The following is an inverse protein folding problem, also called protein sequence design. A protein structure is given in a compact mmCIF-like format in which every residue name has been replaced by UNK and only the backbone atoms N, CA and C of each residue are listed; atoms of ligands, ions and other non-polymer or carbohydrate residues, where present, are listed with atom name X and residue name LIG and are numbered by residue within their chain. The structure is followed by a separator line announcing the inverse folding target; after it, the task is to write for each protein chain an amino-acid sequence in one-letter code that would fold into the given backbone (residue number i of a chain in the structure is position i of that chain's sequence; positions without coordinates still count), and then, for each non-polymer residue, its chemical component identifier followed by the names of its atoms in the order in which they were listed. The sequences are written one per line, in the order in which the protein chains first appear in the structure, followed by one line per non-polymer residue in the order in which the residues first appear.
data_IF_626720065605
#
_entry.id   IF_626720065605
#
_cell.length_a   1.000
_cell.length_b   1.000
_cell.length_c   1.000
_cell.angle_alpha   90.00
_cell.angle_beta   90.00
_cell.angle_gamma   90.00
#
_symmetry.space_group_name_H-M   'P 1'
#
loop_
_entity.id
_entity.type
_entity.pdbx_description
1 polymer ?
#
# COMPACT_ATOMS: atom_id res chain seq x y z
N UNK A 1 19.32 0.34 9.26
CA UNK A 1 20.13 0.41 8.88
C UNK A 1 21.34 1.92 9.30
N UNK A 2 22.11 1.70 10.17
CA UNK A 2 22.22 2.84 11.02
C UNK A 2 23.16 3.97 9.86
N UNK A 3 23.95 3.07 9.28
CA UNK A 3 25.09 3.78 8.21
C UNK A 3 24.31 4.27 6.92
N UNK A 4 22.96 4.86 7.11
CA UNK A 4 22.57 4.84 5.84
C UNK A 4 23.09 6.60 5.46
N UNK A 5 22.96 6.45 4.00
CA UNK A 5 23.96 8.09 3.65
C UNK A 5 21.66 8.98 4.03
N UNK A 6 22.00 10.36 3.90
CA UNK A 6 21.23 10.84 3.73
C UNK A 6 20.52 10.76 2.59
N UNK A 7 20.75 10.77 1.76
CA UNK A 7 20.76 10.33 0.34
C UNK A 7 19.88 9.62 0.00
N UNK A 8 20.31 8.31 0.73
CA UNK A 8 19.39 7.32 0.55
C UNK A 8 18.32 7.34 1.14
N UNK A 9 18.15 7.68 2.70
CA UNK A 9 17.02 7.82 3.24
C UNK A 9 15.99 9.23 2.33
N UNK A 10 16.40 9.90 1.65
CA UNK A 10 15.66 11.00 1.08
C UNK A 10 15.05 10.47 -0.36
N UNK A 11 15.87 9.06 -1.18
CA UNK A 11 15.00 8.20 -1.87
C UNK A 11 14.74 7.06 -1.39
N UNK A 12 14.34 6.52 -0.51
CA UNK A 12 13.31 5.68 -0.17
C UNK A 12 12.49 6.47 0.81
N UNK A 13 12.46 7.42 1.08
CA UNK A 13 11.26 8.59 1.52
C UNK A 13 10.14 9.01 0.31
N UNK A 14 10.81 8.71 -0.57
CA UNK A 14 10.00 9.45 -1.77
C UNK A 14 9.29 8.27 -2.26
N UNK A 15 10.14 7.39 -2.24
CA UNK A 15 9.34 5.96 -2.71
C UNK A 15 7.95 5.20 -1.93
N UNK A 16 8.29 5.77 -0.35
CA UNK A 16 7.19 5.39 0.45
C UNK A 16 6.26 6.91 0.08
N UNK A 17 6.74 7.76 -0.70
CA UNK A 17 6.00 8.97 -0.17
C UNK A 17 5.86 9.54 0.74
N UNK A 18 7.00 9.41 1.48
CA UNK A 18 6.97 10.03 2.83
C UNK A 18 7.65 11.42 2.79
N UNK A 19 8.19 11.84 1.65
CA UNK A 19 8.89 13.28 1.56
C UNK A 19 7.68 14.84 1.66
N UNK A 20 6.75 14.14 0.73
CA UNK A 20 5.95 14.78 1.37
C UNK A 20 5.34 15.63 2.47
N UNK A 21 5.35 14.84 3.24
CA UNK A 21 5.08 15.29 4.46
C UNK A 21 6.37 15.39 5.88
N UNK A 22 7.28 14.89 5.48
CA UNK A 22 8.90 15.00 6.24
C UNK A 22 9.22 16.08 5.80
N UNK A 23 9.79 17.10 4.49
CA UNK A 23 10.03 18.58 4.41
C UNK A 23 9.20 18.92 5.01
N UNK A 24 7.56 18.73 5.49
CA UNK A 24 7.26 20.23 6.50
C UNK A 24 7.53 19.74 7.63
N UNK A 25 8.23 18.69 7.84
CA UNK A 25 8.10 19.16 9.32
C UNK A 25 9.15 20.11 10.23
N UNK A 26 9.10 20.34 11.23
CA UNK A 26 9.72 21.38 11.79
C UNK A 26 11.51 21.13 11.37
N UNK A 27 12.10 20.39 11.52
CA UNK A 27 13.26 19.84 11.43
C UNK A 27 13.49 18.86 10.27
N UNK A 28 12.26 18.90 9.33
CA UNK A 28 12.77 18.05 7.76
C UNK A 28 12.99 16.60 8.40
N UNK A 29 14.13 16.33 7.49
CA UNK A 29 14.67 14.84 7.76
C UNK A 29 15.34 14.16 8.93
N UNK A 30 15.72 15.52 10.39
CA UNK A 30 16.27 15.65 11.20
C UNK A 30 15.04 15.29 12.53
N UNK A 31 14.32 15.52 12.16
CA UNK A 31 12.83 15.75 13.28
C UNK A 31 12.70 14.27 13.95
N UNK A 32 12.44 14.53 15.14
CA UNK A 32 12.84 13.02 15.85
C UNK A 32 11.13 12.52 15.74
N UNK A 33 11.39 11.34 15.98
CA UNK A 33 10.08 10.69 15.68
C UNK A 33 10.10 9.42 17.27
N UNK A 34 8.62 10.29 17.91
CA UNK A 34 8.73 9.60 19.35
C UNK A 34 8.41 7.75 19.13
N UNK A 35 8.82 7.51 20.49
CA UNK A 35 8.20 6.25 20.78
C UNK A 35 7.22 5.64 20.18
N UNK A 36 6.92 4.79 19.48
CA UNK A 36 6.28 4.24 18.97
C UNK A 36 5.15 5.06 17.49
N UNK A 37 5.76 6.10 17.53
CA UNK A 37 5.14 7.36 16.03
C UNK A 37 3.76 8.23 16.58
N UNK A 38 4.22 8.56 18.21
CA UNK A 38 2.88 8.98 18.83
C UNK A 38 2.89 10.61 18.13
N UNK A 39 3.64 11.42 17.70
CA UNK A 39 4.03 12.43 16.61
C UNK A 39 3.53 12.45 15.24
N UNK A 40 3.22 11.20 14.67
CA UNK A 40 2.73 11.43 13.52
C UNK A 40 1.24 10.56 13.45
N UNK A 41 1.15 10.69 12.18
CA UNK A 41 -0.29 10.11 11.48
C UNK A 41 -0.08 8.62 11.92
N UNK A 42 -0.67 7.94 11.41
CA UNK A 42 -0.97 6.85 11.01
C UNK A 42 -0.60 6.02 9.68
N UNK A 43 -1.20 6.98 8.85
CA UNK A 43 -0.62 6.90 7.29
C UNK A 43 0.62 7.57 7.11
N UNK A 44 1.29 8.69 8.10
CA UNK A 44 2.40 8.67 7.91
C UNK A 44 3.25 7.46 8.93
N UNK A 45 2.73 6.90 9.82
CA UNK A 45 3.55 5.73 10.29
C UNK A 45 3.50 5.02 9.47
N UNK A 46 2.69 4.07 8.79
CA UNK A 46 2.95 3.13 7.59
C UNK A 46 4.08 3.91 6.59
N UNK A 47 3.91 4.63 6.13
CA UNK A 47 4.99 5.26 4.86
C UNK A 47 6.16 5.37 5.07
N UNK A 48 6.28 5.96 6.65
CA UNK A 48 7.86 5.85 7.08
C UNK A 48 8.45 4.15 7.50
N UNK A 49 7.37 3.44 8.09
CA UNK A 49 7.65 1.90 8.39
C UNK A 49 7.91 1.40 6.65
N UNK A 50 7.21 1.48 5.73
CA UNK A 50 7.72 1.02 4.17
C UNK A 50 9.33 1.70 3.95
N UNK A 51 9.66 3.23 4.37
CA UNK A 51 10.80 3.92 3.71
C UNK A 51 11.81 2.82 5.34
N UNK A 52 11.55 2.70 6.22
CA UNK A 52 12.68 1.82 7.39
C UNK A 52 12.87 0.86 6.47
N UNK A 53 11.85 -0.21 5.75
CA UNK A 53 12.11 -1.34 5.07
C UNK A 53 13.23 -1.71 4.09
N UNK A 54 12.44 -0.39 3.24
CA UNK A 54 13.40 -0.35 1.61
C UNK A 54 14.84 0.59 2.23
N UNK A 55 15.43 0.78 2.77
CA UNK A 55 16.48 1.24 3.39
C UNK A 55 17.20 -0.10 3.71
N UNK A 56 17.06 -1.52 4.14
CA UNK A 56 17.97 -2.33 3.96
C UNK A 56 18.42 -3.37 2.45
N UNK A 57 17.13 -2.47 1.61
CA UNK A 57 17.67 -3.66 0.17
C UNK A 57 17.00 -4.34 -0.04
N UNK A 58 15.94 -4.90 0.79
CA UNK A 58 15.68 -6.17 0.49
C UNK A 58 15.70 -7.39 -0.83
N UNK A 59 15.61 -8.40 -1.26
CA UNK A 59 15.54 -8.97 -2.25
C UNK A 59 13.78 -9.59 -2.02
N UNK A 60 13.64 -9.38 -0.74
CA UNK A 60 11.95 -9.85 -0.68
C UNK A 60 11.38 -9.29 0.29
N UNK A 61 10.60 -7.95 0.22
CA UNK A 61 9.50 -7.06 0.82
C UNK A 61 8.17 -7.92 1.19
N UNK A 62 7.77 -7.76 2.49
CA UNK A 62 6.71 -8.36 3.02
C UNK A 62 6.14 -6.85 3.37
N UNK A 63 4.94 -6.95 2.51
CA UNK A 63 3.80 -5.88 3.15
C UNK A 63 2.29 -6.14 3.83
N UNK A 64 2.46 -6.59 5.35
CA UNK A 64 1.15 -6.51 6.01
C UNK A 64 0.10 -5.53 6.41
N UNK A 65 -0.43 -5.22 5.52
CA UNK A 65 -1.65 -4.30 5.80
C UNK A 65 -0.87 -2.98 5.67
N UNK A 66 0.01 -2.56 5.21
CA UNK A 66 1.20 -1.60 5.64
C UNK A 66 0.57 -0.27 4.49
N UNK A 67 -0.42 -0.63 4.41
CA UNK A 67 -1.25 1.10 3.15
C UNK A 67 -2.56 1.41 4.00
N UNK A 68 -3.01 0.18 5.06
CA UNK A 68 -4.51 0.10 5.78
C UNK A 68 -4.55 1.80 6.06
N UNK A 69 -4.19 2.65 6.19
CA UNK A 69 -4.54 3.81 6.54
C UNK A 69 -3.76 5.00 5.78
N UNK A 70 -3.38 4.27 4.59
CA UNK A 70 -2.87 5.47 3.56
C UNK A 70 -3.84 5.44 2.34
N UNK A 71 -4.56 7.03 2.15
CA UNK A 71 -5.32 6.80 0.97
C UNK A 71 -5.23 6.54 -0.40
N UNK A 72 -6.01 6.24 -0.96
CA UNK A 72 -5.78 5.07 -2.23
C UNK A 72 -5.20 5.51 -3.22
N UNK A 73 -4.83 7.48 -3.53
CA UNK A 73 -4.16 7.63 -4.31
C UNK A 73 -2.74 7.97 -4.20
N UNK A 74 -2.16 7.64 -2.91
CA UNK A 74 -1.09 7.54 -2.26
C UNK A 74 -0.62 6.23 -1.86
N UNK A 75 -1.30 5.31 -1.89
CA UNK A 75 -1.15 4.00 -2.24
C UNK A 75 -0.81 3.40 -3.63
N UNK A 76 -1.46 4.15 -4.37
CA UNK A 76 -1.16 3.85 -6.01
C UNK A 76 0.02 4.34 -6.41
N UNK A 77 0.63 5.22 -5.79
CA UNK A 77 2.13 6.22 -6.30
C UNK A 77 2.89 4.72 -5.86
N UNK A 78 2.46 4.45 -4.12
CA UNK A 78 3.48 3.51 -3.76
C UNK A 78 3.79 2.16 -4.82
N UNK A 79 2.88 1.91 -4.95
CA UNK A 79 2.64 0.48 -5.68
C UNK A 79 3.33 1.29 -7.28
N UNK A 80 3.49 2.03 -8.27
CA UNK A 80 3.89 2.38 -8.92
C UNK A 80 5.23 2.65 -8.79
N UNK A 81 5.51 3.70 -7.44
CA UNK A 81 7.08 3.39 -7.48
C UNK A 81 7.98 2.40 -7.87
N UNK A 82 7.12 1.19 -6.35
CA UNK A 82 7.96 0.45 -6.17
C UNK A 82 7.97 -0.80 -7.90
N UNK A 83 7.23 -0.75 -8.95
CA UNK A 83 7.47 -1.48 -10.10
C UNK A 83 8.43 -1.03 -10.76
N UNK A 84 8.39 0.52 -10.57
CA UNK A 84 9.55 1.01 -11.85
C UNK A 84 10.76 1.38 -10.85
N UNK A 85 11.02 1.85 -9.39
CA UNK A 85 12.60 1.54 -8.85
C UNK A 85 12.84 0.60 -8.24
N UNK A 86 12.07 -0.59 -7.69
CA UNK A 86 12.27 -1.73 -7.65
C UNK A 86 11.97 -2.89 -7.93
N UNK A 87 11.85 -3.30 -9.31
CA UNK A 87 11.20 -4.17 -10.02
C UNK A 87 11.94 -5.23 -9.97
N UNK A 88 13.05 -5.82 -9.16
CA UNK A 88 14.03 -6.83 -8.93
C UNK A 88 13.30 -7.67 -7.59
N UNK A 89 13.12 -6.93 -6.10
CA UNK A 89 12.44 -7.02 -5.22
C UNK A 89 11.16 -8.17 -5.27
N UNK A 90 10.92 -9.23 -5.29
CA UNK A 90 9.90 -9.83 -4.65
C UNK A 90 9.03 -8.91 -3.59
N UNK A 91 7.77 -8.92 -3.93
CA UNK A 91 6.64 -8.37 -3.27
C UNK A 91 5.60 -8.87 -2.75
N UNK A 92 5.56 -9.25 -1.47
CA UNK A 92 4.37 -10.16 -0.91
C UNK A 92 4.21 -8.92 0.17
N UNK A 93 2.27 -9.03 -1.25
CA UNK A 93 1.03 -7.52 -0.27
C UNK A 93 0.60 -8.73 0.60
N UNK A 94 -0.38 -8.13 1.45
CA UNK A 94 -1.30 -8.38 2.34
C UNK A 94 -1.95 -7.61 2.39
N UNK A 95 -3.49 -7.77 1.90
CA UNK A 95 -4.47 -6.68 1.63
C UNK A 95 -5.72 -6.53 1.59
N UNK A 96 -6.40 -6.00 2.62
CA UNK A 96 -7.91 -6.43 2.69
C UNK A 96 -8.79 -5.80 1.11
N UNK A 97 -8.06 -4.62 0.51
CA UNK A 97 -8.41 -4.00 -0.72
C UNK A 97 -8.34 -4.73 -1.84
N UNK A 98 -8.79 -5.31 -2.42
CA UNK A 98 -8.48 -5.87 -4.20
C UNK A 98 -7.83 -4.70 -4.67
N UNK A 99 -8.15 -2.94 -4.91
CA UNK A 99 -7.47 -2.36 -5.71
C UNK A 99 -5.94 -2.30 -4.95
N UNK A 100 -5.75 -2.83 -3.88
CA UNK A 100 -3.93 -3.43 -3.56
C UNK A 100 -3.39 -4.17 -3.73
N UNK A 101 -4.06 -5.00 -4.59
CA UNK A 101 -3.19 -6.28 -5.76
C UNK A 101 -3.77 -6.48 -6.77
N UNK A 102 -4.58 -5.74 -7.35
CA UNK A 102 -5.14 -6.50 -9.14
C UNK A 102 -4.55 -6.64 -9.96
N UNK A 103 -3.20 -5.63 -9.15
CA UNK A 103 -1.48 -5.12 -10.22
C UNK A 103 -0.12 -6.14 -9.70
N UNK A 104 -1.17 -7.03 -8.69
CA UNK A 104 0.23 -8.17 -8.63
C UNK A 104 0.32 -9.17 -10.09
N UNK A 105 1.24 -9.58 -10.17
CA UNK A 105 1.83 -11.03 -11.06
C UNK A 105 0.89 -11.83 -10.48
N UNK A 106 0.63 -12.45 -9.62
CA UNK A 106 -0.08 -13.33 -9.00
C UNK A 106 -0.64 -12.75 -7.47
N UNK A 107 -2.30 -13.82 -7.92
CA UNK A 107 -2.50 -13.30 -6.32
C UNK A 107 -3.39 -14.43 -5.91
N UNK A 108 -2.91 -14.87 -4.42
CA UNK A 108 -3.28 -15.65 -3.60
C UNK A 108 -5.05 -15.23 -2.92
N UNK A 109 -5.81 -15.91 -3.04
CA UNK A 109 -7.03 -16.02 -2.12
C UNK A 109 -7.22 -16.89 -1.02
N UNK A 110 -7.73 -16.61 0.22
CA UNK A 110 -7.62 -17.69 1.31
C UNK A 110 -8.22 -17.29 1.56
N UNK A 111 -8.99 -18.72 2.52
CA UNK A 111 -10.98 -19.12 3.17
C UNK A 111 -10.07 -20.22 4.21
N UNK A 112 -10.45 -19.58 5.58
CA UNK A 112 -10.33 -20.41 6.68
C UNK A 112 -8.52 -21.33 6.61
N UNK A 113 -7.90 -20.34 6.44
CA UNK A 113 -6.49 -20.51 6.52
C UNK A 113 -6.11 -21.51 5.43
N UNK A 114 -6.49 -22.52 4.64
CA UNK A 114 -6.63 -22.77 3.13
C UNK A 114 -6.45 -21.33 1.74
N UNK A 115 -5.33 -21.80 0.81
CA UNK A 115 -5.66 -21.49 -0.68
C UNK A 115 -7.01 -22.04 -1.28
N UNK A 116 -8.14 -21.27 -1.39
CA UNK A 116 -9.07 -21.02 -2.16
C UNK A 116 -8.82 -20.99 -3.67
N UNK A 117 -8.05 -20.12 -3.93
CA UNK A 117 -7.84 -19.40 -5.60
C UNK A 117 -6.40 -19.04 -5.79
N UNK A 118 -5.93 -19.14 -6.62
CA UNK A 118 -4.45 -18.85 -6.96
C UNK A 118 -4.45 -18.23 -8.65
N UNK A 119 -3.84 -17.17 -9.07
CA UNK A 119 -4.15 -16.58 -10.56
C UNK A 119 -4.01 -15.07 -11.00
N UNK A 120 -4.35 -14.36 -11.71
CA UNK A 120 -3.54 -13.64 -12.07
C UNK A 120 -5.62 -12.41 -11.78
N UNK A 121 -5.63 -11.12 -11.57
CA UNK A 121 -6.69 -10.73 -11.37
C UNK A 121 -7.89 -10.88 -12.19
N UNK A 122 -7.69 -11.09 -13.50
CA UNK A 122 -8.86 -11.36 -14.49
C UNK A 122 -9.31 -12.83 -14.18
N UNK A 123 -8.18 -13.73 -14.11
CA UNK A 123 -8.57 -14.83 -14.12
C UNK A 123 -9.43 -15.67 -12.87
N UNK A 124 -9.08 -14.66 -11.73
CA UNK A 124 -9.64 -14.68 -10.22
C UNK A 124 -11.37 -14.42 -10.47
N UNK A 125 -11.04 -12.92 -11.19
CA UNK A 125 -12.45 -12.79 -11.48
C UNK A 125 -13.26 -13.45 -12.03
N UNK A 126 -13.32 -14.69 -13.21
CA UNK A 126 -13.82 -15.66 -13.87
C UNK A 126 -13.81 -16.53 -13.16
N UNK A 127 -12.92 -17.02 -12.01
CA UNK A 127 -13.06 -18.75 -12.13
C UNK A 127 -13.28 -18.50 -10.41
N UNK A 128 -12.69 -17.19 -9.56
CA UNK A 128 -13.12 -17.08 -8.07
C UNK A 128 -14.23 -16.95 -7.51
N UNK A 129 -15.42 -17.48 -7.07
CA UNK A 129 -16.72 -17.09 -6.59
C UNK A 129 -15.93 -15.66 -5.31
N UNK A 130 -15.72 -16.08 -4.40
CA UNK A 130 -15.00 -15.25 -3.05
C UNK A 130 -13.92 -14.12 -3.77
N UNK A 131 -13.44 -13.85 -4.49
CA UNK A 131 -12.65 -12.75 -5.35
C UNK A 131 -13.54 -11.98 -5.79
N UNK A 132 -14.35 -12.43 -6.46
CA UNK A 132 -15.65 -11.78 -7.26
C UNK A 132 -16.67 -11.18 -6.24
N UNK A 133 -16.82 -11.73 -5.23
CA UNK A 133 -17.78 -11.23 -4.54
C UNK A 133 -17.16 -9.85 -3.67
N UNK A 134 -15.99 -10.34 -3.23
CA UNK A 134 -15.37 -9.07 -2.41
C UNK A 134 -14.63 -7.89 -3.54
N UNK A 135 -14.43 -8.34 -4.59
CA UNK A 135 -14.32 -6.78 -5.32
C UNK A 135 -15.86 -6.43 -5.99
N UNK A 136 -16.48 -6.81 -6.17
CA UNK A 136 -17.89 -6.22 -5.87
C UNK A 136 -18.30 -5.55 -5.21
N UNK A 137 -18.30 -5.94 -3.89
CA UNK A 137 -18.55 -5.26 -2.94
C UNK A 137 -17.32 -3.89 -2.77
N UNK A 138 -16.58 -3.62 -2.84
CA UNK A 138 -15.26 -2.74 -3.20
C UNK A 138 -15.62 -1.60 -3.99
N UNK A 139 -16.34 -2.25 -5.26
CA UNK A 139 -16.53 -1.39 -6.31
C UNK A 139 -17.69 -0.92 -6.69
N UNK A 140 -19.10 -1.73 -6.17
CA UNK A 140 -20.20 -1.81 -6.28
C UNK A 140 -20.87 -0.54 -5.38
N UNK A 141 -19.95 0.03 -4.63
CA UNK A 141 -20.59 1.00 -3.42
C UNK A 141 -20.53 2.24 -3.54
N UNK A 142 -19.64 2.87 -4.97
CA UNK A 142 -19.22 4.23 -4.92
C UNK A 142 -20.41 4.75 -6.42
N UNK A 143 -21.71 3.96 -6.88
CA UNK A 143 -22.59 4.00 -7.86
C UNK A 143 -24.09 4.38 -7.04
N UNK A 144 -24.26 4.54 -6.22
CA UNK A 144 -25.70 5.11 -6.11
C UNK A 144 -26.20 6.05 -5.08
N UNK A 145 -25.20 6.91 -4.99
CA UNK A 145 -26.08 8.28 -3.90
C UNK A 145 -26.21 9.16 -4.80
N UNK A 146 -26.10 9.42 -5.80
CA UNK A 146 -26.43 10.80 -6.53
C UNK A 146 -27.62 10.94 -7.87
N UNK A 147 -28.68 9.68 -7.39
CA UNK A 147 -30.42 10.29 -8.22
C UNK A 147 -31.16 10.11 -7.26
N UNK A 148 -31.71 11.17 -6.05
CA UNK A 148 -33.13 11.32 -5.90
C UNK A 148 -33.09 12.59 -4.85
N UNK A 149 -33.38 13.41 -5.52
CA UNK A 149 -34.03 14.71 -5.09
C UNK A 149 -33.95 15.79 -5.97
N UNK A 150 -35.27 15.67 -6.87
CA UNK A 150 -35.11 16.56 -7.97
C UNK A 150 -36.72 16.19 -8.31
N UNK A 151 -38.06 16.23 -7.50
CA UNK A 151 -39.62 16.38 -8.52
C UNK A 151 -40.24 16.73 -7.02
N UNK A 152 -40.61 17.75 -6.38
CA UNK A 152 -42.03 17.81 -6.23
C UNK A 152 -42.23 19.47 -5.97
#
# INVERSE_FOLDING_TARGET
NADASEEECRRVCRLACADEFVEKMPQGYHTYIEQGGSNVSGGQKQRLCIARALLKKPKVLILDDSTSAVDTATDAKIRKAFAEEIPQTTKLIIAQRVSSVQHADHIIVMEDGRIDGYGTHEELLRDNEIYREVYESQTGGSGDFDEKEGDA
#
